data_IF_827638094762
#
_entry.id   IF_827638094762
#
_cell.length_a   1.000
_cell.length_b   1.000
_cell.length_c   1.000
_cell.angle_alpha   90.00
_cell.angle_beta   90.00
_cell.angle_gamma   90.00
#
_symmetry.space_group_name_H-M   'P 1'
#
loop_
_entity.id
_entity.type
_entity.pdbx_description
1 polymer ?
#
# COMPACT_ATOMS: atom_id res chain seq x y z
N UNK A 1 -21.99 -14.97 5.49
CA UNK A 1 -21.91 -13.57 5.17
C UNK A 1 -20.38 -13.35 5.98
N UNK A 2 -19.89 -13.07 7.18
CA UNK A 2 -18.70 -12.77 7.89
C UNK A 2 -17.32 -13.20 6.92
N UNK A 3 -17.35 -14.28 6.85
CA UNK A 3 -16.63 -14.77 5.51
C UNK A 3 -16.25 -14.02 4.04
N UNK A 4 -17.31 -13.98 3.51
CA UNK A 4 -17.25 -13.08 2.42
C UNK A 4 -17.46 -11.56 2.72
N UNK A 5 -17.52 -10.83 3.60
CA UNK A 5 -17.26 -9.61 4.29
C UNK A 5 -15.40 -9.59 4.35
N UNK A 6 -14.72 -10.70 5.04
CA UNK A 6 -13.62 -11.03 5.19
C UNK A 6 -12.75 -10.93 3.82
N UNK A 7 -12.86 -11.80 2.91
CA UNK A 7 -12.20 -11.92 1.28
C UNK A 7 -12.43 -10.54 0.49
N UNK A 8 -13.58 -9.88 0.33
CA UNK A 8 -14.11 -8.04 -0.03
C UNK A 8 -13.06 -7.49 0.69
N UNK A 9 -12.80 -7.17 1.89
CA UNK A 9 -11.76 -6.07 2.21
C UNK A 9 -10.57 -7.00 2.21
N UNK A 10 -10.42 -7.95 2.36
CA UNK A 10 -8.74 -8.45 2.06
C UNK A 10 -8.06 -8.59 1.17
N UNK A 11 -9.14 -8.16 -0.25
CA UNK A 11 -8.90 -8.30 -1.71
C UNK A 11 -8.37 -7.17 -2.04
N UNK A 12 -8.78 -6.00 -1.24
CA UNK A 12 -8.12 -4.38 -1.03
C UNK A 12 -7.03 -4.60 -0.66
N UNK A 13 -6.37 -5.49 0.21
CA UNK A 13 -5.36 -5.21 0.58
C UNK A 13 -4.68 -6.09 0.04
N UNK A 14 -4.91 -7.50 -0.28
CA UNK A 14 -4.20 -7.94 -1.73
C UNK A 14 -3.60 -7.07 -2.73
N UNK A 15 -4.35 -6.36 -3.36
CA UNK A 15 -4.09 -5.47 -4.56
C UNK A 15 -3.31 -4.38 -4.37
N UNK A 16 -3.29 -3.60 -3.06
CA UNK A 16 -2.73 -2.87 -2.26
C UNK A 16 -1.27 -3.37 -2.33
N UNK A 17 -0.63 -4.42 -1.49
CA UNK A 17 0.32 -4.80 -1.31
C UNK A 17 1.35 -5.04 -2.98
N UNK A 18 0.32 -5.67 -4.01
CA UNK A 18 0.67 -5.95 -4.75
C UNK A 18 1.30 -4.71 -5.59
N UNK A 19 0.46 -3.78 -5.34
CA UNK A 19 1.23 -2.58 -6.04
C UNK A 19 2.20 -1.77 -5.18
N UNK A 20 2.25 -1.71 -4.17
CA UNK A 20 3.39 -1.64 -2.94
C UNK A 20 4.79 -1.69 -3.75
N UNK A 21 4.72 -3.21 -4.41
CA UNK A 21 5.86 -3.53 -4.88
C UNK A 21 6.54 -4.26 -6.43
N UNK A 22 5.42 -3.44 -7.03
CA UNK A 22 5.16 -3.76 -8.40
C UNK A 22 6.44 -3.64 -9.04
N UNK A 23 7.28 -2.62 -9.06
CA UNK A 23 7.82 -1.99 -9.14
C UNK A 23 9.66 -2.64 -9.00
N UNK A 24 9.90 -3.25 -7.44
CA UNK A 24 10.66 -3.93 -6.74
C UNK A 24 11.58 -4.63 -8.11
N UNK A 25 10.94 -5.77 -8.87
CA UNK A 25 11.40 -6.83 -9.40
C UNK A 25 11.99 -6.51 -10.65
N UNK A 26 10.96 -5.63 -11.76
CA UNK A 26 12.09 -5.04 -12.68
C UNK A 26 12.56 -3.28 -13.02
N UNK A 27 13.33 -3.25 -11.32
CA UNK A 27 14.22 -2.19 -11.27
C UNK A 27 15.33 -1.76 -12.47
N UNK A 28 15.90 -2.87 -12.71
CA UNK A 28 16.86 -2.60 -13.65
C UNK A 28 15.96 -2.29 -15.25
N UNK A 29 14.90 -2.46 -15.39
CA UNK A 29 14.33 -2.00 -16.87
C UNK A 29 13.50 -0.37 -16.72
N UNK A 30 13.30 -0.33 -15.54
CA UNK A 30 12.94 0.79 -14.91
C UNK A 30 13.88 2.04 -15.14
N UNK A 31 15.42 1.32 -15.15
CA UNK A 31 16.84 2.21 -15.00
C UNK A 31 17.00 2.77 -16.37
N UNK A 32 16.89 1.19 -17.55
CA UNK A 32 16.64 1.71 -18.82
C UNK A 32 16.18 2.23 -19.45
N UNK A 33 14.77 2.14 -19.13
CA UNK A 33 13.44 2.77 -20.07
C UNK A 33 13.11 4.11 -19.70
N UNK A 34 13.60 4.47 -18.19
CA UNK A 34 13.64 5.62 -17.56
C UNK A 34 14.72 6.78 -17.09
N UNK A 35 15.38 6.27 -17.28
CA UNK A 35 16.70 6.58 -16.82
C UNK A 35 16.85 6.74 -14.99
N UNK A 36 15.86 5.84 -14.33
CA UNK A 36 15.56 6.11 -13.01
C UNK A 36 17.14 5.25 -12.19
N UNK A 37 18.19 6.09 -11.92
CA UNK A 37 19.04 5.44 -10.97
C UNK A 37 18.87 4.88 -10.01
N UNK A 38 19.49 3.94 -9.24
CA UNK A 38 19.06 3.67 -7.91
C UNK A 38 19.14 4.23 -7.05
N UNK A 39 19.57 5.54 -6.69
CA UNK A 39 19.33 6.71 -5.87
C UNK A 39 18.07 7.64 -5.96
N UNK A 40 17.46 7.51 -7.63
CA UNK A 40 16.11 8.05 -7.62
C UNK A 40 15.40 6.83 -7.57
N UNK A 41 14.73 5.70 -7.52
CA UNK A 41 14.45 4.77 -6.69
C UNK A 41 13.99 4.55 -5.64
N UNK A 42 15.51 4.81 -5.04
CA UNK A 42 15.23 4.46 -3.33
C UNK A 42 14.41 5.72 -2.96
N UNK A 43 14.80 6.88 -3.62
CA UNK A 43 13.75 8.28 -3.56
C UNK A 43 12.31 8.23 -3.68
N UNK A 44 12.16 7.68 -5.22
CA UNK A 44 11.00 7.12 -5.17
C UNK A 44 10.36 6.18 -4.37
N UNK A 45 10.62 5.31 -3.77
CA UNK A 45 10.09 3.88 -2.94
C UNK A 45 10.45 4.27 -1.62
N UNK A 46 11.02 5.59 -0.97
CA UNK A 46 10.43 6.50 0.41
C UNK A 46 9.73 6.97 0.38
N UNK A 47 9.14 7.53 -0.67
CA UNK A 47 7.64 9.02 -0.79
C UNK A 47 6.58 8.37 -0.50
N UNK A 48 6.67 6.68 -0.63
CA UNK A 48 5.30 5.87 -0.17
C UNK A 48 5.13 6.41 1.37
N UNK A 49 5.99 6.79 2.20
CA UNK A 49 6.14 6.61 3.78
C UNK A 49 6.40 8.56 4.39
N UNK A 50 6.35 9.50 3.43
CA UNK A 50 6.59 10.66 3.46
C UNK A 50 5.32 11.48 4.58
N UNK A 51 4.27 11.19 3.82
CA UNK A 51 3.44 12.17 4.42
C UNK A 51 2.86 10.80 5.52
N UNK A 52 2.99 10.06 5.32
CA UNK A 52 2.89 9.24 6.93
C UNK A 52 3.78 9.13 8.40
N UNK A 53 4.83 9.85 8.04
CA UNK A 53 5.66 10.10 9.00
C UNK A 53 5.69 11.83 9.23
N UNK A 54 4.94 12.83 8.16
CA UNK A 54 4.78 13.73 8.64
C UNK A 54 3.54 14.07 9.70
N UNK A 55 2.90 12.60 9.91
CA UNK A 55 1.56 12.70 10.61
C UNK A 55 0.21 12.36 10.09
N UNK A 56 0.45 12.01 8.99
CA UNK A 56 -1.00 11.62 8.08
C UNK A 56 -1.51 10.10 8.94
N UNK A 57 -1.19 9.20 9.38
CA UNK A 57 -1.34 8.05 10.18
C UNK A 57 -2.32 8.96 11.49
N UNK A 58 -1.99 9.81 12.07
CA UNK A 58 -2.71 10.50 13.40
C UNK A 58 -4.15 10.83 12.96
N UNK A 59 -4.24 11.31 11.29
CA UNK A 59 -5.32 12.23 10.74
C UNK A 59 -6.30 11.31 10.43
N UNK A 60 -5.38 9.86 9.52
CA UNK A 60 -6.41 8.80 9.56
C UNK A 60 -7.37 8.44 10.56
N UNK A 61 -6.25 7.89 11.74
CA UNK A 61 -7.12 7.50 12.99
C UNK A 61 -8.17 8.18 13.25
N UNK A 62 -7.81 9.77 13.29
CA UNK A 62 -8.99 10.24 13.62
C UNK A 62 -10.47 10.56 12.65
N UNK A 63 -9.96 10.35 11.24
CA UNK A 63 -11.42 10.19 10.32
C UNK A 63 -11.94 8.72 10.38
N UNK A 64 -11.41 7.60 10.89
CA UNK A 64 -12.02 6.67 11.21
C UNK A 64 -12.99 7.01 12.60
N UNK A 65 -12.39 6.90 13.44
CA UNK A 65 -13.16 7.31 14.65
C UNK A 65 -14.50 8.31 14.43
N UNK A 66 -14.54 9.12 13.48
CA UNK A 66 -15.40 10.22 13.51
C UNK A 66 -16.51 9.96 12.19
N UNK A 67 -15.76 9.39 11.12
CA UNK A 67 -16.57 9.01 9.79
C UNK A 67 -17.08 7.67 9.48
N UNK A 68 -16.14 6.70 10.86
CA UNK A 68 -16.57 4.93 10.41
C UNK A 68 -15.71 4.49 9.90
N UNK A 69 -16.00 3.25 9.48
CA UNK A 69 -15.38 1.98 8.84
C UNK A 69 -15.72 2.08 7.36
N UNK A 70 -16.80 2.80 6.80
CA UNK A 70 -17.18 2.89 5.54
C UNK A 70 -16.66 3.64 4.44
N UNK A 71 -16.61 5.08 5.60
CA UNK A 71 -16.48 6.33 4.83
C UNK A 71 -14.72 6.41 4.66
N UNK A 72 -14.07 5.92 5.49
CA UNK A 72 -12.76 5.64 5.33
C UNK A 72 -12.61 4.43 4.96
N UNK A 73 -12.69 3.69 4.32
CA UNK A 73 -12.44 2.35 3.86
C UNK A 73 -12.95 2.97 1.87
N UNK A 74 -13.60 3.72 2.04
CA UNK A 74 -14.08 3.90 0.75
C UNK A 74 -13.00 5.31 0.21
N UNK A 75 -12.55 6.34 1.28
CA UNK A 75 -11.70 7.49 1.09
C UNK A 75 -10.46 6.60 0.61
N UNK A 76 -10.20 5.65 1.39
CA UNK A 76 -8.24 4.69 1.36
C UNK A 76 -8.19 4.12 0.15
N UNK A 77 -9.58 3.49 -0.24
CA UNK A 77 -9.47 2.45 -1.67
C UNK A 77 -9.23 3.77 -2.65
N UNK A 78 -10.44 4.95 -2.63
CA UNK A 78 -9.99 6.13 -3.73
C UNK A 78 -8.92 6.98 -3.94
N UNK A 79 -7.59 6.99 -2.50
CA UNK A 79 -6.50 7.39 -2.58
C UNK A 79 -6.12 6.41 -2.94
N UNK A 80 -5.93 5.01 -3.02
CA UNK A 80 -5.19 3.76 -3.53
C UNK A 80 -5.21 4.18 -4.98
N UNK A 81 -6.46 4.08 -5.14
CA UNK A 81 -6.57 4.05 -6.63
C UNK A 81 -6.22 5.61 -7.56
N UNK A 82 -6.27 6.13 -7.17
CA UNK A 82 -6.14 7.75 -7.69
C UNK A 82 -4.10 8.10 -7.47
N UNK A 83 -3.51 7.64 -6.40
CA UNK A 83 -2.38 7.38 -6.38
C UNK A 83 -1.53 6.27 -6.98
N UNK A 84 -2.37 5.41 -7.61
CA UNK A 84 -1.56 4.24 -8.83
C UNK A 84 -1.84 5.08 -10.36
N UNK A 85 -3.30 6.04 -10.40
CA UNK A 85 -3.16 6.49 -11.77
C UNK A 85 -2.21 7.35 -12.31
N UNK A 86 -2.27 8.20 -11.06
CA UNK A 86 -1.10 9.27 -11.00
C UNK A 86 -0.22 9.03 -11.37
N UNK A 87 0.94 7.66 -10.92
CA UNK A 87 2.09 6.78 -10.94
C UNK A 87 1.77 5.74 -12.55
N UNK A 88 1.10 5.84 -12.48
CA UNK A 88 0.39 5.30 -14.03
C UNK A 88 0.72 6.15 -15.11
N UNK A 89 0.25 7.02 -15.11
CA UNK A 89 0.20 8.57 -16.28
C UNK A 89 1.82 9.03 -16.16
N UNK A 90 2.80 8.84 -15.39
CA UNK A 90 3.83 9.80 -14.86
C UNK A 90 5.02 8.79 -15.23
N UNK A 91 4.72 7.31 -15.43
CA UNK A 91 5.37 6.71 -15.89
C UNK A 91 5.46 6.32 -17.74
N UNK A 92 4.08 6.65 -18.25
CA UNK A 92 3.86 6.73 -19.58
C UNK A 92 4.99 7.51 -20.46
N UNK A 93 4.91 7.05 -21.71
CA UNK A 93 5.82 7.93 -22.49
C UNK A 93 4.80 9.46 -22.92
N UNK A 94 3.55 9.26 -23.08
CA UNK A 94 2.67 10.28 -23.42
C UNK A 94 3.32 11.40 -22.21
N UNK A 95 3.13 11.11 -21.30
CA UNK A 95 3.39 12.28 -19.99
C UNK A 95 4.73 13.16 -20.62
N UNK A 96 5.90 12.60 -20.71
CA UNK A 96 7.30 12.45 -20.62
C UNK A 96 6.96 13.76 -22.00
N UNK A 97 6.35 13.53 -22.60
CA UNK A 97 6.31 14.73 -24.01
C UNK A 97 4.88 16.16 -23.78
N UNK A 98 4.37 15.92 -22.60
CA UNK A 98 3.82 16.90 -21.92
C UNK A 98 4.50 18.10 -21.73
N UNK A 99 4.17 19.52 -21.63
CA UNK A 99 4.82 20.98 -20.99
C UNK A 99 4.86 20.58 -20.01
N UNK A 100 3.97 19.96 -19.44
CA UNK A 100 3.92 20.00 -17.89
C UNK A 100 4.72 19.00 -17.46
N UNK A 101 5.54 18.31 -18.09
CA UNK A 101 6.59 17.31 -17.39
C UNK A 101 8.03 18.10 -18.27
N UNK A 102 8.00 18.89 -18.99
CA UNK A 102 9.13 20.20 -18.94
C UNK A 102 9.04 21.21 -17.93
N UNK A 103 8.17 21.45 -17.17
CA UNK A 103 7.93 22.24 -16.12
C UNK A 103 8.48 21.57 -15.20
N UNK A 104 7.82 20.37 -15.00
CA UNK A 104 8.44 19.37 -13.63
C UNK A 104 9.40 19.19 -13.43
N UNK A 105 10.14 18.91 -14.69
CA UNK A 105 11.99 18.66 -14.88
C UNK A 105 12.54 20.09 -14.41
N UNK A 106 12.30 21.31 -14.62
CA UNK A 106 12.88 22.66 -13.97
C UNK A 106 12.33 22.77 -12.47
N UNK A 107 12.35 21.47 -12.08
CA UNK A 107 12.38 21.95 -10.36
C UNK A 107 13.24 21.49 -9.54
N UNK A 108 13.63 22.30 -8.27
CA UNK A 108 15.00 22.00 -7.76
C UNK A 108 15.93 20.60 -7.46
N UNK A 109 15.02 19.55 -7.98
CA UNK A 109 15.23 17.94 -7.03
C UNK A 109 15.80 17.53 -8.15
N UNK A 110 17.03 17.16 -8.47
CA UNK A 110 17.19 16.41 -9.29
C UNK A 110 16.67 14.83 -9.72
N UNK A 111 15.68 15.10 -10.48
CA UNK A 111 14.78 13.80 -10.60
C UNK A 111 14.08 14.05 -11.96
N UNK A 112 14.26 12.84 -12.86
CA UNK A 112 13.25 13.14 -14.38
C UNK A 112 12.11 13.12 -13.67
N UNK A 113 11.00 14.03 -14.41
CA UNK A 113 9.55 14.40 -14.60
C UNK A 113 8.84 13.18 -14.11
N UNK A 114 9.14 11.78 -14.69
CA UNK A 114 8.69 10.25 -14.55
C UNK A 114 8.54 9.96 -12.98
N UNK A 115 9.61 10.49 -12.46
CA UNK A 115 10.15 9.73 -11.23
C UNK A 115 9.43 10.94 -10.23
N UNK A 116 9.67 11.94 -10.22
CA UNK A 116 8.54 13.09 -9.37
C UNK A 116 6.93 12.63 -9.73
N UNK A 117 6.31 12.53 -11.06
CA UNK A 117 5.18 12.28 -11.01
C UNK A 117 4.60 10.64 -10.80
N UNK A 118 5.38 9.81 -10.38
CA UNK A 118 5.37 8.68 -9.53
C UNK A 118 5.67 8.62 -8.21
N UNK A 119 6.40 9.26 -7.68
CA UNK A 119 6.36 9.93 -6.52
C UNK A 119 5.21 10.26 -5.70
N UNK A 120 4.81 11.40 -6.64
CA UNK A 120 3.37 12.15 -5.83
C UNK A 120 2.58 11.27 -6.19
N UNK A 121 2.16 10.26 -7.02
CA UNK A 121 0.70 9.52 -6.98
C UNK A 121 1.44 8.28 -6.19
N UNK A 122 2.62 7.10 -5.92
CA UNK A 122 3.22 6.93 -4.72
C UNK A 122 2.88 7.06 -3.14
N UNK A 123 3.01 8.41 -2.89
CA UNK A 123 2.86 9.07 -1.85
C UNK A 123 1.22 9.04 -1.67
N UNK A 124 0.79 9.82 -2.25
CA UNK A 124 -1.26 9.63 -1.87
C UNK A 124 -1.35 8.19 -2.07
N UNK A 125 -1.04 7.13 -2.59
CA UNK A 125 -1.39 5.71 -2.75
C UNK A 125 -0.86 5.30 -1.09
N UNK A 126 0.64 5.13 -0.32
CA UNK A 126 0.57 5.08 0.72
C UNK A 126 0.00 5.80 1.74
N UNK A 127 -0.38 6.78 1.71
CA UNK A 127 -1.52 7.52 2.49
C UNK A 127 -2.83 6.77 2.49
N UNK A 128 -3.45 6.18 1.26
CA UNK A 128 -4.75 5.46 0.93
C UNK A 128 -4.07 4.56 1.76
N UNK A 129 -2.76 3.64 1.80
CA UNK A 129 -2.71 2.20 1.85
C UNK A 129 -2.81 1.68 3.75
N UNK A 130 -1.71 2.62 4.24
CA UNK A 130 -2.12 2.71 5.91
C UNK A 130 -3.46 3.32 6.46
N UNK A 131 -3.96 3.71 5.74
CA UNK A 131 -5.20 3.85 5.77
C UNK A 131 -6.28 3.37 6.29
N UNK A 132 -6.05 2.22 4.70
CA UNK A 132 -6.83 1.00 4.45
C UNK A 132 -6.61 -0.24 5.75
N UNK A 133 -5.26 -0.09 6.23
CA UNK A 133 -4.91 -1.14 6.82
C UNK A 133 -5.43 -1.17 8.55
N UNK A 134 -5.78 0.41 9.11
CA UNK A 134 -6.83 0.80 10.18
C UNK A 134 -7.61 0.28 9.67
N UNK A 135 -8.23 0.76 9.08
CA UNK A 135 -9.34 0.30 8.86
C UNK A 135 -10.49 -0.70 8.25
N UNK A 136 -9.74 -1.70 7.86
CA UNK A 136 -9.89 -3.21 7.66
C UNK A 136 -9.71 -3.92 9.03
N UNK A 137 -8.56 -3.12 9.69
CA UNK A 137 -8.60 -3.89 11.65
C UNK A 137 -9.53 -3.58 11.95
N UNK A 138 -9.98 -2.76 12.29
CA UNK A 138 -11.59 -2.00 12.74
C UNK A 138 -12.66 -2.93 12.18
N UNK A 139 -12.70 -2.98 10.37
CA UNK A 139 -14.15 -3.33 9.76
C UNK A 139 -14.01 -4.79 10.92
N UNK A 140 -12.60 -6.01 10.71
CA UNK A 140 -12.28 -7.26 11.06
C UNK A 140 -13.18 -7.36 12.29
N UNK A 141 -12.99 -6.47 13.50
CA UNK A 141 -12.88 -6.30 15.12
C UNK A 141 -14.29 -5.97 15.43
N UNK A 142 -15.35 -5.47 14.34
CA UNK A 142 -16.90 -5.50 14.30
C UNK A 142 -17.18 -6.56 14.01
N UNK A 143 -16.81 -7.49 12.51
CA UNK A 143 -17.68 -8.32 12.10
C UNK A 143 -17.24 -9.72 12.71
N UNK A 144 -16.02 -9.50 13.42
CA UNK A 144 -15.92 -11.24 14.09
C UNK A 144 -15.35 -10.86 15.71
N UNK A 145 -16.33 -10.04 16.59
CA UNK A 145 -16.82 -9.80 17.85
C UNK A 145 -17.02 -11.00 18.37
N UNK A 146 -15.79 -11.47 19.36
CA UNK A 146 -16.46 -12.57 19.94
C UNK A 146 -15.87 -14.35 19.74
N UNK A 147 -15.61 -13.81 18.31
CA UNK A 147 -15.89 -14.93 17.81
C UNK A 147 -14.04 -15.17 16.14
N UNK A 148 -13.27 -15.90 16.30
CA UNK A 148 -12.57 -16.03 15.33
C UNK A 148 -11.99 -15.08 15.28
N UNK A 149 -11.62 -13.80 15.59
CA UNK A 149 -11.32 -12.62 15.65
C UNK A 149 -9.47 -12.62 15.12
N UNK A 150 -8.68 -13.52 15.94
CA UNK A 150 -7.51 -13.80 15.80
C UNK A 150 -7.54 -14.24 14.27
N UNK A 151 -8.10 -15.26 13.88
CA UNK A 151 -8.08 -16.02 12.67
C UNK A 151 -8.00 -14.85 11.53
N UNK A 152 -9.15 -14.37 11.70
CA UNK A 152 -9.90 -13.21 10.80
C UNK A 152 -8.57 -12.14 10.13
N UNK A 153 -7.83 -12.00 11.58
CA UNK A 153 -6.75 -10.79 11.07
C UNK A 153 -5.46 -11.54 10.59
N UNK A 154 -5.54 -13.03 11.11
CA UNK A 154 -4.58 -13.50 10.59
C UNK A 154 -4.39 -14.27 9.16
N UNK A 155 -5.73 -14.33 9.16
CA UNK A 155 -6.12 -14.76 7.47
C UNK A 155 -5.96 -13.57 6.01
N UNK A 156 -6.20 -12.49 6.74
CA UNK A 156 -6.09 -11.05 5.93
C UNK A 156 -4.83 -10.73 5.74
N UNK A 157 -4.32 -10.64 6.64
CA UNK A 157 -2.81 -10.40 6.92
C UNK A 157 -1.78 -11.37 5.37
N UNK A 158 -2.20 -12.88 6.08
CA UNK A 158 -1.63 -14.31 4.90
C UNK A 158 -1.81 -13.46 3.53
N UNK A 159 -3.26 -13.24 3.21
CA UNK A 159 -3.71 -13.03 1.98
C UNK A 159 -2.91 -11.77 1.48
N UNK A 160 -2.94 -10.81 2.28
CA UNK A 160 -1.66 -9.43 1.84
C UNK A 160 -0.22 -9.59 1.05
N UNK A 161 0.44 -10.74 2.32
CA UNK A 161 1.34 -10.96 1.72
C UNK A 161 1.52 -12.01 0.58
N UNK A 162 0.74 -12.85 0.18
CA UNK A 162 0.61 -14.00 -1.15
C UNK A 162 0.44 -12.70 -2.21
N UNK A 163 -0.22 -11.43 -1.90
CA UNK A 163 -0.16 -10.43 -3.14
C UNK A 163 1.34 -10.06 -3.11
N UNK A 164 1.91 -10.06 -2.10
CA UNK A 164 3.49 -9.62 -2.33
C UNK A 164 4.37 -10.28 -2.81
N UNK A 165 3.97 -11.94 -2.47
CA UNK A 165 4.85 -13.04 -3.74
C UNK A 165 4.02 -13.39 -4.84
N UNK A 166 3.09 -12.98 -5.00
CA UNK A 166 2.50 -12.82 -6.37
C UNK A 166 3.34 -11.27 -7.55
N UNK A 167 2.96 -10.55 -7.01
CA UNK A 167 3.91 -9.57 -7.81
C UNK A 167 5.25 -9.45 -8.62
N UNK A 168 6.12 -10.08 -6.99
CA UNK A 168 6.97 -10.55 -7.34
C UNK A 168 7.51 -11.45 -8.67
N UNK A 169 6.51 -12.48 -8.47
CA UNK A 169 6.35 -13.41 -10.04
C UNK A 169 6.15 -12.76 -11.47
N UNK A 170 4.63 -12.00 -10.98
CA UNK A 170 4.12 -11.54 -12.35
C UNK A 170 4.25 -10.32 -13.08
N UNK A 171 4.96 -9.39 -12.34
CA UNK A 171 5.53 -8.12 -12.81
C UNK A 171 6.66 -8.40 -13.92
N UNK A 172 8.07 -9.30 -13.48
CA UNK A 172 8.84 -9.41 -14.70
C UNK A 172 8.23 -10.26 -15.99
N UNK A 173 7.29 -11.12 -15.55
CA UNK A 173 6.92 -11.86 -16.72
C UNK A 173 6.00 -10.58 -17.89
N UNK A 174 5.14 -9.92 -16.86
CA UNK A 174 4.33 -8.72 -18.00
C UNK A 174 5.30 -7.64 -18.48
N UNK A 175 6.48 -7.27 -17.84
CA UNK A 175 7.41 -6.47 -18.43
C UNK A 175 7.98 -6.87 -19.64
N UNK A 176 8.36 -8.18 -19.93
CA UNK A 176 8.92 -9.05 -20.70
C UNK A 176 8.10 -9.17 -22.10
N UNK A 177 6.75 -9.45 -21.23
CA UNK A 177 5.69 -9.74 -22.65
C UNK A 177 4.83 -8.62 -23.01
N UNK A 178 5.22 -7.65 -22.52
CA UNK A 178 4.84 -6.12 -23.54
C UNK A 178 5.99 -5.30 -23.93
N UNK A 179 7.49 -5.64 -23.47
CA UNK A 179 8.45 -4.97 -23.42
C UNK A 179 8.69 -3.69 -22.57
N UNK A 180 7.56 -3.11 -21.33
CA UNK A 180 7.65 -1.73 -20.44
C UNK A 180 7.39 -2.37 -19.50
N UNK A 181 8.08 -1.27 -19.08
CA UNK A 181 7.34 -0.93 -17.27
C UNK A 181 5.94 -0.69 -17.30
N UNK A 182 5.80 -0.29 -17.63
CA UNK A 182 3.80 0.63 -17.58
C UNK A 182 2.74 -0.36 -17.88
N UNK A 183 3.22 -1.53 -18.51
CA UNK A 183 2.24 -2.32 -18.04
C UNK A 183 2.24 -3.64 -16.76
N UNK A 184 2.83 -3.43 -16.44
CA UNK A 184 2.63 -4.18 -14.62
C UNK A 184 2.27 -3.13 -13.95
N UNK A 185 2.46 -2.07 -13.89
CA UNK A 185 2.10 -1.13 -13.43
C UNK A 185 0.60 -0.51 -13.81
N UNK A 186 0.10 -0.55 -15.03
CA UNK A 186 -1.11 -0.89 -15.10
C UNK A 186 -2.07 -1.81 -14.88
N UNK A 187 -1.64 -3.06 -14.77
CA UNK A 187 -2.31 -4.13 -14.68
C UNK A 187 -2.64 -3.83 -12.86
N UNK A 188 -2.04 -3.62 -11.96
CA UNK A 188 -2.09 -3.23 -10.68
C UNK A 188 -2.63 -2.22 -10.40
N UNK A 189 -3.08 -1.20 -11.53
CA UNK A 189 -4.03 -0.41 -11.05
C UNK A 189 -5.38 -0.37 -11.77
N UNK A 190 -5.45 -1.06 -12.21
CA UNK A 190 -6.53 -1.89 -13.01
C UNK A 190 -7.60 -2.68 -11.54
N UNK A 191 -6.46 -3.55 -10.83
CA UNK A 191 -7.10 -4.38 -9.71
C UNK A 191 -6.49 -3.49 -8.46
N UNK A 192 -6.70 -2.23 -8.78
CA UNK A 192 -6.65 -1.37 -7.23
C UNK A 192 -8.28 -0.98 -7.73
N UNK A 193 -8.59 -0.47 -8.66
CA UNK A 193 -9.98 -0.44 -9.53
C UNK A 193 -10.59 -1.23 -8.83
N UNK A 194 -10.71 -2.75 -8.85
CA UNK A 194 -11.29 -3.52 -8.63
C UNK A 194 -11.54 -4.04 -7.33
N UNK A 195 -10.44 -3.23 -6.15
CA UNK A 195 -10.29 -3.31 -5.10
C UNK A 195 -11.27 -2.35 -4.34
N UNK A 196 -11.79 -1.16 -5.15
CA UNK A 196 -12.56 -0.13 -4.89
C UNK A 196 -13.53 -0.34 -5.18
N UNK A 197 -14.29 -1.17 -5.87
CA UNK A 197 -15.51 -2.02 -6.04
C UNK A 197 -16.06 -2.77 -4.91
N UNK A 198 -14.68 -3.75 -5.09
CA UNK A 198 -14.83 -4.45 -3.64
C UNK A 198 -15.11 -4.32 -2.29
N UNK A 199 -14.69 -3.26 -2.23
CA UNK A 199 -14.80 -2.36 -0.95
C UNK A 199 -16.08 -1.85 -0.92
N UNK A 200 -16.41 -0.83 -2.07
CA UNK A 200 -17.85 -0.67 -2.42
C UNK A 200 -19.04 -1.88 -2.18
N UNK A 201 -18.97 -2.96 -2.80
CA UNK A 201 -20.18 -3.70 -2.26
C UNK A 201 -19.76 -4.12 -0.66
N UNK A 202 -18.78 -4.27 -0.19
CA UNK A 202 -18.25 -4.37 1.13
C UNK A 202 -19.30 -3.53 1.85
N UNK A 203 -19.51 -1.88 1.79
CA UNK A 203 -20.14 -1.22 2.46
C UNK A 203 -21.58 -1.30 2.17
N UNK A 204 -21.95 -1.69 1.47
CA UNK A 204 -23.24 -2.07 1.41
C UNK A 204 -23.65 -3.47 2.11
N UNK A 205 -22.97 -4.14 2.10
CA UNK A 205 -23.02 -5.74 2.95
C UNK A 205 -22.68 -4.94 4.41
N UNK A 206 -21.99 -3.76 5.30
CA UNK A 206 -22.26 -3.68 6.39
C UNK A 206 -23.06 -2.45 7.08
N UNK A 207 -23.52 -1.90 5.91
CA UNK A 207 -24.89 -1.23 6.04
C UNK A 207 -26.60 -1.92 6.28
N UNK A 208 -26.59 -3.21 5.79
CA UNK A 208 -27.09 -4.40 5.81
C UNK A 208 -26.89 -4.90 7.47
N UNK A 209 -25.92 -5.03 7.68
CA UNK A 209 -25.60 -5.78 8.50
C UNK A 209 -26.04 -5.35 10.07
N UNK A 210 -25.78 -3.85 9.87
CA UNK A 210 -25.91 -2.55 10.87
C UNK A 210 -27.77 -2.41 11.27
N UNK A 211 -28.57 -2.76 9.61
CA UNK A 211 -29.62 -2.41 9.71
C UNK A 211 -29.96 -3.89 10.56
N UNK A 212 -29.94 -4.84 10.28
CA UNK A 212 -30.28 -6.35 10.89
C UNK A 212 -29.87 -6.54 12.72
N UNK A 213 -28.62 -5.53 13.29
CA UNK A 213 -28.71 -5.94 14.50
C UNK A 213 -29.75 -4.78 15.15
N UNK A 214 -29.72 -3.65 14.14
CA UNK A 214 -31.07 -2.56 15.60
C UNK A 214 -30.43 -1.86 16.31
N UNK A 215 -31.12 -1.51 17.48
CA UNK A 215 -30.50 -0.52 18.11
C UNK A 215 -29.75 -1.31 19.29
N UNK A 216 -29.22 -2.80 19.26
CA UNK A 216 -28.86 -3.33 19.90
C UNK A 216 -27.07 -3.32 19.29
N UNK A 217 -27.06 -2.34 18.45
CA UNK A 217 -25.25 -2.21 18.35
C UNK A 217 -25.05 -1.11 18.91
N UNK A 218 -25.66 0.09 19.10
CA UNK A 218 -25.82 1.06 19.86
C UNK A 218 -25.47 0.95 21.36
N UNK A 219 -25.76 0.25 21.54
CA UNK A 219 -25.25 -0.21 23.14
C UNK A 219 -23.87 -1.13 23.71
N UNK A 220 -23.38 -1.40 22.71
CA UNK A 220 -21.69 -1.96 23.12
C UNK A 220 -21.26 -0.59 23.35
N UNK A 221 -19.92 -0.44 23.95
CA UNK A 221 -19.36 0.32 25.16
C UNK A 221 -19.25 1.37 23.88
N UNK A 222 -19.13 2.62 24.28
CA UNK A 222 -18.75 3.37 23.83
C UNK A 222 -17.24 3.50 23.38
N UNK A 223 -16.56 3.24 22.44
CA UNK A 223 -15.18 3.48 22.08
C UNK A 223 -14.96 4.66 22.70
N UNK A 224 -13.73 4.35 23.55
CA UNK A 224 -13.32 5.93 24.17
C UNK A 224 -12.48 6.82 22.64
N UNK A 225 -13.07 7.89 22.78
CA UNK A 225 -12.63 9.15 21.56
C UNK A 225 -11.51 9.29 21.67
N UNK A 226 -10.42 9.22 20.92
CA UNK A 226 -9.15 10.08 20.72
C UNK A 226 -9.28 10.92 21.64
N UNK A 227 -8.03 11.50 22.17
CA UNK A 227 -7.79 12.44 22.81
C UNK A 227 -6.25 12.76 23.12
N UNK A 228 -5.73 13.65 22.61
CA UNK A 228 -4.67 14.42 22.28
C UNK A 228 -4.25 14.29 23.75
N UNK A 229 -4.72 14.10 24.84
CA UNK A 229 -3.70 14.54 26.08
C UNK A 229 -3.31 12.59 26.18
N UNK A 230 -4.22 11.47 25.58
CA UNK A 230 -3.28 10.31 25.59
C UNK A 230 -1.85 10.05 24.87
N UNK A 231 -1.64 10.79 23.73
CA UNK A 231 -0.26 10.97 23.37
C UNK A 231 0.65 11.15 24.41
N UNK A 232 0.68 12.00 25.18
CA UNK A 232 1.26 12.26 26.30
C UNK A 232 1.64 11.14 27.77
N UNK A 233 0.45 10.32 27.48
CA UNK A 233 0.87 8.82 28.52
C UNK A 233 1.57 8.38 27.64
N UNK A 234 0.96 7.70 26.24
CA UNK A 234 1.43 6.73 25.45
C UNK A 234 3.69 7.30 25.25
N UNK A 235 3.65 8.49 25.09
CA UNK A 235 5.27 9.33 25.36
C UNK A 235 5.65 8.52 26.68
N UNK A 236 5.43 8.92 27.36
CA UNK A 236 5.38 8.69 29.01
C UNK A 236 6.16 7.23 29.04
N UNK A 237 5.48 6.03 28.63
CA UNK A 237 5.74 5.09 28.46
C UNK A 237 7.09 4.29 28.12
N UNK A 238 7.54 3.97 29.15
CA UNK A 238 8.95 2.94 28.71
C UNK A 238 8.63 1.75 27.63
N UNK A 239 7.74 1.19 27.90
CA UNK A 239 7.14 0.19 26.96
C UNK A 239 6.87 0.18 25.67
N UNK A 240 6.33 1.51 25.59
CA UNK A 240 6.10 2.50 24.32
C UNK A 240 7.61 2.32 23.42
N UNK A 241 8.50 3.36 23.76
CA UNK A 241 9.63 3.08 23.66
C UNK A 241 10.76 2.16 22.76
N UNK A 242 10.71 1.24 24.15
CA UNK A 242 11.49 -0.43 23.57
C UNK A 242 10.75 -1.28 22.77
N UNK A 243 9.44 -0.99 22.70
CA UNK A 243 8.61 -1.81 21.16
C UNK A 243 8.79 -0.73 19.38
N UNK A 244 8.48 0.61 20.35
CA UNK A 244 8.74 1.18 18.93
C UNK A 244 10.40 1.13 18.09
N UNK A 245 11.25 1.06 18.96
CA UNK A 245 12.84 0.57 18.98
C UNK A 245 13.12 -0.57 18.16
N UNK A 246 12.54 -1.38 18.65
CA UNK A 246 12.24 -2.97 18.17
C UNK A 246 11.80 -3.24 16.66
N UNK A 247 10.67 -2.28 16.60
CA UNK A 247 9.97 -1.62 15.20
C UNK A 247 10.86 -0.92 14.45
N UNK A 248 11.45 -0.11 14.77
CA UNK A 248 12.66 0.68 13.99
C UNK A 248 13.28 -0.33 13.28
N UNK A 249 14.62 -0.87 14.06
CA UNK A 249 15.41 -2.15 14.05
C UNK A 249 14.72 -3.22 13.22
N UNK A 250 13.58 -3.50 13.38
CA UNK A 250 12.97 -4.58 12.48
C UNK A 250 12.81 -4.54 11.04
N UNK A 251 11.95 -3.20 11.22
CA UNK A 251 11.84 -2.55 9.35
C UNK A 251 12.83 -1.91 8.88
N UNK A 252 14.06 -1.28 9.16
CA UNK A 252 14.73 -0.90 8.84
C UNK A 252 15.74 -1.79 8.51
N UNK A 253 16.33 -3.28 8.71
CA UNK A 253 16.68 -4.03 7.64
C UNK A 253 15.42 -4.50 6.90
N UNK A 254 14.41 -5.08 6.88
CA UNK A 254 13.40 -5.77 5.88
C UNK A 254 13.25 -5.04 4.47
N UNK A 255 12.33 -3.86 5.11
CA UNK A 255 12.20 -2.89 3.88
C UNK A 255 13.05 -2.60 2.85
N UNK A 256 14.80 -2.51 3.02
CA UNK A 256 15.23 -2.28 1.88
C UNK A 256 15.91 -3.51 1.33
N UNK A 257 16.17 -4.75 2.03
CA UNK A 257 15.92 -6.05 1.71
C UNK A 257 15.11 -6.45 0.83
N UNK A 258 13.21 -6.17 1.03
CA UNK A 258 12.83 -6.29 0.33
C UNK A 258 12.74 -5.24 -0.97
N UNK A 259 13.06 -4.32 -1.08
CA UNK A 259 12.70 -3.55 -2.37
C UNK A 259 13.94 -3.70 -3.23
N UNK A 260 15.19 -3.77 -2.96
CA UNK A 260 16.13 -4.33 -3.62
C UNK A 260 16.88 -5.68 -3.63
N UNK A 261 16.30 -6.47 -3.48
CA UNK A 261 16.55 -8.00 -2.93
C UNK A 261 16.86 -8.63 -4.29
N UNK A 262 16.12 -8.53 -5.18
CA UNK A 262 15.95 -8.76 -6.63
C UNK A 262 16.95 -8.10 -7.08
N UNK A 263 17.08 -6.60 -7.49
CA UNK A 263 17.55 -6.53 -8.23
C UNK A 263 19.27 -6.83 -7.46
N UNK A 264 19.92 -6.83 -6.54
CA UNK A 264 21.22 -6.98 -5.43
C UNK A 264 21.32 -8.39 -6.46
N UNK A 265 20.61 -9.45 -6.32
CA UNK A 265 20.79 -10.91 -6.85
C UNK A 265 21.09 -10.35 -8.77
N UNK A 266 20.40 -9.36 -9.41
CA UNK A 266 21.21 -9.57 -10.47
C UNK A 266 21.93 -8.53 -10.82
N UNK A 267 22.57 -7.96 -9.91
CA UNK A 267 23.98 -7.11 -9.88
C UNK A 267 25.22 -7.89 -9.66
N UNK A 268 24.90 -9.08 -9.11
CA UNK A 268 25.72 -9.87 -8.13
C UNK A 268 26.04 -11.28 -8.94
N UNK A 269 24.89 -11.74 -9.62
CA UNK A 269 25.02 -13.06 -10.01
C UNK A 269 25.23 -12.69 -11.73
N UNK A 270 25.90 -13.27 -12.48
CA UNK A 270 26.21 -13.47 -13.73
C UNK A 270 25.24 -13.89 -14.76
N UNK A 271 24.30 -13.49 -15.59
CA UNK A 271 23.48 -14.25 -16.35
C UNK A 271 21.86 -14.11 -16.16
N UNK A 272 22.02 -13.95 -14.77
CA UNK A 272 20.52 -14.17 -14.06
C UNK A 272 19.76 -12.78 -14.70
N UNK A 273 18.33 -13.80 -15.22
CA UNK A 273 17.08 -12.82 -15.92
C UNK A 273 16.37 -11.95 -14.41
N UNK A 274 15.49 -11.29 -14.95
CA UNK A 274 15.10 -10.56 -13.83
C UNK A 274 13.85 -11.70 -13.05
N UNK A 275 13.28 -12.09 -13.79
CA UNK A 275 12.45 -13.53 -13.38
C UNK A 275 13.18 -14.59 -12.80
N UNK A 276 14.33 -15.09 -13.08
CA UNK A 276 14.88 -15.72 -12.00
C UNK A 276 15.44 -15.20 -10.81
N UNK A 277 15.86 -14.13 -10.86
CA UNK A 277 16.25 -13.50 -9.52
C UNK A 277 15.23 -13.27 -8.39
N UNK A 278 13.97 -12.93 -8.97
CA UNK A 278 12.91 -12.35 -8.29
C UNK A 278 12.28 -13.69 -7.84
N UNK A 279 12.07 -15.07 -8.50
CA UNK A 279 11.71 -16.07 -7.93
C UNK A 279 12.46 -16.65 -6.82
N UNK A 280 14.29 -16.82 -6.94
CA UNK A 280 15.24 -16.99 -5.81
C UNK A 280 14.66 -15.96 -4.64
N UNK A 281 14.73 -14.74 -4.76
CA UNK A 281 14.45 -14.08 -4.19
C UNK A 281 13.07 -13.94 -3.05
N UNK A 282 11.80 -14.73 -3.59
CA UNK A 282 10.86 -15.07 -3.23
C UNK A 282 10.97 -16.58 -1.91
N UNK A 283 12.13 -17.19 -2.31
CA UNK A 283 12.38 -18.34 -1.28
C UNK A 283 12.86 -17.92 0.38
N UNK A 284 13.48 -16.31 0.33
CA UNK A 284 14.18 -15.50 1.45
C UNK A 284 12.76 -14.95 2.14
#
# INVERSE_FOLDING_TARGET
MRWTALVLIASMMFFGYMFVDVMSPIQALIENQRGWTPDIFGTYAASEYILNVCGFLIVAGVILDKMGVRFTGELSASMMFAGAAIKYVGITEWFQTTAFAGWLDSWWVSMPASAKMASLGFMLFGCGCEMAGTTVSKAIAKWFKGKEMALAMGLEMAIARIGVFAIFSISPIIADSFGTVVAPVAFCTVLLLIGLITFTVFTFMDRKLDSQLGEEAESGEAEEEFKFSDLGKILSSQVFWIVALLCVLYYSAIFPFQRYGANMLQCNLDGISAEAASNIFLLF
#
